data_IF_173202366309
#
_entry.id   IF_173202366309
#
_cell.length_a   1.000
_cell.length_b   1.000
_cell.length_c   1.000
_cell.angle_alpha   90.00
_cell.angle_beta   90.00
_cell.angle_gamma   90.00
#
_symmetry.space_group_name_H-M   'P 1'
#
loop_
_entity.id
_entity.type
_entity.pdbx_description
1 polymer ?
#
# COMPACT_ATOMS: atom_id res chain seq x y z
N UNK A 1 -6.67 -27.74 17.23
CA UNK A 1 -5.50 -26.69 17.14
C UNK A 1 -5.99 -26.22 15.96
N UNK A 2 -7.30 -25.09 15.61
CA UNK A 2 -7.50 -24.53 14.44
C UNK A 2 -6.58 -24.23 13.50
N UNK A 3 -6.17 -23.77 12.37
CA UNK A 3 -5.63 -22.81 11.72
C UNK A 3 -5.13 -21.64 12.13
N UNK A 4 -4.21 -20.71 11.97
CA UNK A 4 -3.93 -19.61 12.29
C UNK A 4 -5.19 -18.68 11.00
N UNK A 5 -5.75 -17.79 11.87
CA UNK A 5 -6.89 -16.78 11.50
C UNK A 5 -6.31 -15.80 10.60
N UNK A 6 -5.60 -16.29 9.36
CA UNK A 6 -4.37 -15.19 8.78
C UNK A 6 -5.49 -14.44 7.45
N UNK A 7 -6.90 -14.69 7.56
CA UNK A 7 -8.05 -14.92 6.81
C UNK A 7 -7.82 -13.22 6.51
N UNK A 8 -8.34 -12.36 7.40
CA UNK A 8 -8.05 -11.11 7.83
C UNK A 8 -7.21 -10.26 6.75
N UNK A 9 -5.52 -11.06 7.46
CA UNK A 9 -4.60 -10.25 6.59
C UNK A 9 -4.47 -10.33 5.23
N UNK A 10 -4.55 -11.51 4.83
CA UNK A 10 -4.39 -12.32 3.49
C UNK A 10 -5.35 -11.59 2.59
N UNK A 11 -6.66 -10.64 3.23
CA UNK A 11 -7.73 -9.79 2.10
C UNK A 11 -7.18 -8.71 2.48
N UNK A 12 -6.53 -8.32 3.59
CA UNK A 12 -5.82 -6.55 3.42
C UNK A 12 -4.73 -6.77 2.31
N UNK A 13 -4.02 -7.50 2.56
CA UNK A 13 -2.51 -8.15 1.52
C UNK A 13 -2.87 -7.86 -0.29
N UNK A 14 -4.37 -8.81 -0.36
CA UNK A 14 -5.28 -8.39 -1.32
C UNK A 14 -5.50 -7.06 -1.55
N UNK A 15 -6.37 -5.92 -0.74
CA UNK A 15 -6.44 -5.37 -1.56
C UNK A 15 -5.55 -4.15 -1.53
N UNK A 16 -4.58 -4.31 -1.18
CA UNK A 16 -3.05 -3.66 -0.91
C UNK A 16 -2.17 -3.42 -2.00
N UNK A 17 -2.33 -4.78 -2.65
CA UNK A 17 -1.98 -5.03 -3.94
C UNK A 17 -2.69 -4.24 -4.96
N UNK A 18 -3.37 -4.69 -5.07
CA UNK A 18 -5.05 -4.13 -6.19
C UNK A 18 -4.48 -2.27 -6.66
N UNK A 19 -4.89 -2.38 -5.03
CA UNK A 19 -4.31 -0.49 -4.85
C UNK A 19 -2.87 0.01 -5.43
N UNK A 20 -1.95 -0.91 -5.22
CA UNK A 20 -0.41 -0.71 -5.75
C UNK A 20 -0.34 -0.51 -7.56
N UNK A 21 -1.32 -2.00 -7.77
CA UNK A 21 -1.49 -1.87 -9.00
C UNK A 21 -2.05 -1.17 -10.22
N UNK A 22 -3.39 -0.09 -9.30
CA UNK A 22 -4.17 0.52 -9.74
C UNK A 22 -2.93 1.98 -10.09
N UNK A 23 -2.34 2.30 -8.56
CA UNK A 23 -1.43 3.02 -9.12
C UNK A 23 0.02 3.48 -10.14
N UNK A 24 1.05 1.82 -10.16
CA UNK A 24 1.18 1.34 -11.20
C UNK A 24 0.67 1.70 -12.57
N UNK A 25 -0.77 1.60 -12.68
CA UNK A 25 -1.51 1.47 -13.85
C UNK A 25 -1.65 3.05 -13.93
N UNK A 26 -1.64 4.35 -13.54
CA UNK A 26 -1.60 5.61 -13.76
C UNK A 26 -3.30 5.46 -13.13
N UNK A 27 -3.92 4.90 -12.15
CA UNK A 27 -5.23 4.94 -11.73
C UNK A 27 -5.38 5.91 -10.23
N UNK A 28 -5.67 6.91 -9.97
CA UNK A 28 -6.15 8.04 -9.18
C UNK A 28 -6.84 7.58 -8.11
N UNK A 29 -7.73 6.68 -8.46
CA UNK A 29 -8.76 5.80 -7.12
C UNK A 29 -7.79 5.71 -5.60
N UNK A 30 -6.92 4.64 -5.65
CA UNK A 30 -6.12 4.43 -4.42
C UNK A 30 -4.89 5.47 -3.63
N UNK A 31 -5.60 6.82 -4.22
CA UNK A 31 -4.42 7.56 -3.53
C UNK A 31 -5.91 8.51 -2.23
N UNK A 32 -4.49 8.85 -1.12
CA UNK A 32 -5.08 9.40 -0.03
C UNK A 32 -5.96 10.47 -0.42
N UNK A 33 -6.71 11.56 0.50
CA UNK A 33 -7.35 12.79 0.35
C UNK A 33 -6.18 13.52 0.10
N UNK A 34 -5.14 13.45 0.99
CA UNK A 34 -4.12 14.94 0.73
C UNK A 34 -3.77 14.60 -1.03
N UNK A 35 -3.01 13.23 -1.12
CA UNK A 35 -2.86 13.11 -2.56
C UNK A 35 -3.25 13.49 -3.81
N UNK A 36 -4.90 13.08 -2.99
CA UNK A 36 -5.86 13.78 -4.40
C UNK A 36 -6.02 15.54 -4.57
N UNK A 37 -5.88 16.26 -3.74
CA UNK A 37 -6.28 17.10 -3.52
C UNK A 37 -4.18 17.88 -3.99
N UNK A 38 -3.69 17.59 -4.24
CA UNK A 38 -2.36 17.81 -5.02
C UNK A 38 -2.38 17.21 -6.09
N UNK A 39 -3.05 16.11 -6.54
CA UNK A 39 -2.88 15.78 -8.30
C UNK A 39 -4.11 17.28 -8.46
N UNK A 40 -5.42 17.09 -8.11
CA UNK A 40 -6.14 18.26 -8.36
C UNK A 40 -5.44 19.69 -8.41
N UNK A 41 -4.50 19.98 -7.88
CA UNK A 41 -3.81 21.14 -7.74
C UNK A 41 -3.07 21.21 -8.73
N UNK A 42 -2.27 20.67 -8.87
CA UNK A 42 -1.17 19.99 -9.89
C UNK A 42 -1.84 20.29 -11.46
N UNK A 43 -3.17 19.52 -11.80
CA UNK A 43 -4.17 19.59 -12.94
C UNK A 43 -4.40 20.86 -13.63
N UNK A 44 -5.01 21.73 -11.92
CA UNK A 44 -5.81 22.82 -12.29
C UNK A 44 -4.56 23.89 -12.52
N UNK A 45 -3.32 23.85 -11.97
CA UNK A 45 -2.06 24.46 -12.10
C UNK A 45 -1.77 24.50 -13.26
N UNK A 46 -1.62 23.01 -13.90
CA UNK A 46 -1.10 23.00 -14.94
C UNK A 46 -1.74 23.27 -16.04
N UNK A 47 -3.25 23.08 -16.33
CA UNK A 47 -3.70 24.20 -17.02
C UNK A 47 -4.01 25.09 -17.03
N UNK A 48 -3.56 25.76 -15.98
CA UNK A 48 -3.96 27.82 -16.25
C UNK A 48 -2.51 27.93 -16.43
N UNK A 49 -1.20 27.20 -16.51
CA UNK A 49 -0.13 27.39 -17.05
C UNK A 49 -0.14 27.82 -18.46
N UNK A 50 -0.39 26.28 -19.15
CA UNK A 50 -0.48 26.02 -20.79
C UNK A 50 -1.48 27.22 -21.11
N UNK A 51 -2.93 27.52 -20.24
CA UNK A 51 -3.48 28.33 -20.91
C UNK A 51 -2.66 30.11 -20.99
N UNK A 52 -1.52 29.54 -20.68
CA UNK A 52 -1.10 31.21 -20.17
C UNK A 52 0.53 30.90 -21.12
N UNK A 53 0.31 30.23 -21.86
CA UNK A 53 1.69 29.64 -22.57
C UNK A 53 2.72 29.40 -21.47
N UNK A 54 2.63 29.23 -20.29
CA UNK A 54 3.99 28.68 -19.41
C UNK A 54 3.93 27.26 -19.47
N UNK A 55 5.03 27.17 -19.28
CA UNK A 55 5.37 25.33 -19.00
C UNK A 55 5.02 24.57 -17.83
N UNK A 56 4.09 23.61 -17.93
CA UNK A 56 3.56 22.78 -16.99
C UNK A 56 4.58 21.67 -16.51
N UNK A 57 6.09 22.15 -16.79
CA UNK A 57 6.97 20.75 -16.25
C UNK A 57 7.23 20.90 -14.52
N UNK A 58 6.59 21.79 -13.82
CA UNK A 58 6.62 21.66 -12.50
C UNK A 58 5.48 20.89 -11.91
N UNK A 59 4.45 20.92 -12.79
CA UNK A 59 3.31 20.26 -12.38
C UNK A 59 3.32 18.93 -12.74
N UNK A 60 4.01 18.62 -13.83
CA UNK A 60 4.39 17.30 -13.86
C UNK A 60 5.28 16.47 -13.24
N UNK A 61 6.58 17.19 -12.77
CA UNK A 61 7.46 16.82 -12.39
C UNK A 61 6.97 16.22 -10.60
N UNK A 62 5.19 17.09 -10.12
CA UNK A 62 5.10 17.03 -8.90
C UNK A 62 3.75 16.08 -9.18
N UNK A 63 3.40 15.82 -10.08
CA UNK A 63 2.57 14.31 -10.33
C UNK A 63 3.20 12.78 -10.19
N UNK A 64 4.71 13.20 -10.88
CA UNK A 64 5.45 11.71 -10.90
C UNK A 64 5.70 11.55 -9.30
N UNK A 65 6.13 12.65 -8.73
CA UNK A 65 6.78 12.08 -7.42
C UNK A 65 5.35 12.32 -6.24
N UNK A 66 4.21 12.58 -6.45
CA UNK A 66 3.32 12.21 -6.08
C UNK A 66 2.72 10.10 -6.28
N UNK A 67 3.32 10.04 -7.27
CA UNK A 67 2.78 9.15 -8.11
C UNK A 67 4.03 7.83 -7.41
N UNK A 68 5.35 8.18 -7.20
CA UNK A 68 6.57 7.59 -6.15
C UNK A 68 5.76 7.86 -5.04
N UNK A 69 5.94 8.60 -4.24
CA UNK A 69 5.27 8.55 -2.88
C UNK A 69 4.46 7.35 -2.55
N UNK A 70 3.36 7.69 -3.41
CA UNK A 70 2.04 6.61 -3.06
C UNK A 70 2.34 5.18 -3.31
N UNK A 71 3.56 4.81 -4.37
CA UNK A 71 4.22 3.53 -4.35
C UNK A 71 4.91 3.33 -3.12
N UNK A 72 5.70 3.90 -2.95
CA UNK A 72 6.77 4.11 -1.39
C UNK A 72 5.66 3.81 0.33
N UNK A 73 4.76 4.13 -0.06
CA UNK A 73 3.51 4.38 1.04
C UNK A 73 2.95 2.78 0.91
N UNK A 74 2.62 2.57 -0.41
CA UNK A 74 1.50 1.49 -0.38
C UNK A 74 2.72 -0.02 -0.42
N UNK A 75 4.02 0.35 -0.67
CA UNK A 75 4.78 -0.96 -0.23
C UNK A 75 4.96 -1.05 1.18
N UNK A 76 5.27 -0.21 1.76
CA UNK A 76 5.44 0.14 3.05
C UNK A 76 4.68 -0.91 4.12
N UNK A 77 2.96 -0.51 3.68
CA UNK A 77 1.79 -1.13 3.83
C UNK A 77 1.64 -2.44 3.84
N UNK A 78 2.21 -2.94 2.72
CA UNK A 78 2.08 -4.27 2.45
C UNK A 78 3.37 -5.42 3.14
N UNK A 79 4.56 -4.63 3.17
CA UNK A 79 5.49 -5.42 4.10
C UNK A 79 4.83 -5.56 5.52
N UNK A 80 4.22 -3.98 6.10
CA UNK A 80 4.05 -4.29 7.33
C UNK A 80 2.89 -5.27 7.98
N UNK A 81 1.78 -5.95 6.68
CA UNK A 81 1.18 -6.74 6.55
C UNK A 81 1.55 -8.39 6.63
N UNK A 82 2.87 -8.17 5.63
CA UNK A 82 3.27 -9.33 5.80
C UNK A 82 4.08 -9.93 7.01
N UNK A 83 4.38 -8.53 7.63
CA UNK A 83 5.33 -8.87 9.03
C UNK A 83 4.39 -9.37 10.17
N UNK A 84 3.35 -8.74 10.07
CA UNK A 84 2.36 -9.47 11.12
C UNK A 84 1.85 -11.12 10.51
N UNK A 85 1.31 -10.99 9.22
CA UNK A 85 1.43 -12.63 8.74
C UNK A 85 2.27 -13.70 9.37
N UNK A 86 3.54 -12.82 9.52
CA UNK A 86 4.36 -13.46 9.81
C UNK A 86 4.51 -13.95 11.31
N UNK A 87 4.26 -13.23 12.01
CA UNK A 87 4.47 -12.97 13.60
C UNK A 87 2.90 -14.49 13.43
N UNK A 88 1.84 -13.91 13.57
CA UNK A 88 0.92 -14.87 14.03
C UNK A 88 1.58 -16.39 13.61
N UNK A 89 1.81 -16.80 12.49
CA UNK A 89 2.45 -17.74 11.83
C UNK A 89 3.73 -18.84 12.82
N UNK A 90 4.39 -17.63 13.25
CA UNK A 90 5.60 -18.11 14.15
C UNK A 90 4.60 -18.73 15.65
N UNK A 91 3.64 -16.89 16.00
CA UNK A 91 2.72 -17.63 17.44
C UNK A 91 2.01 -19.30 17.94
N UNK A 92 1.83 -19.56 16.13
CA UNK A 92 1.17 -20.43 16.65
C UNK A 92 1.89 -22.07 16.31
N UNK A 93 3.03 -21.72 15.81
CA UNK A 93 3.84 -22.65 15.40
C UNK A 93 4.71 -23.58 17.09
N UNK A 94 5.03 -22.12 17.79
CA UNK A 94 5.83 -22.53 19.01
C UNK A 94 4.76 -22.88 19.66
N UNK A 95 3.15 -22.69 19.94
CA UNK A 95 2.26 -23.57 20.60
C UNK A 95 1.94 -24.51 20.49
N UNK A 96 1.93 -24.87 19.09
CA UNK A 96 2.24 -26.57 18.58
C UNK A 96 3.49 -26.70 19.26
N UNK A 97 4.40 -26.62 19.20
CA UNK A 97 5.67 -27.18 19.64
C UNK A 97 5.42 -27.22 20.96
N UNK A 98 4.92 -26.37 21.58
CA UNK A 98 5.24 -26.25 23.38
C UNK A 98 3.90 -27.74 23.51
N UNK A 99 2.77 -27.86 22.73
CA UNK A 99 1.93 -28.63 23.16
C UNK A 99 2.55 -30.37 22.58
N UNK A 100 3.27 -30.48 21.61
CA UNK A 100 4.00 -31.33 21.22
C UNK A 100 4.99 -31.96 22.49
N UNK A 101 6.21 -31.02 22.88
CA UNK A 101 6.87 -31.71 24.06
C UNK A 101 5.92 -31.73 24.95
N UNK A 102 4.97 -31.42 25.31
CA UNK A 102 3.84 -31.44 26.28
C UNK A 102 3.32 -33.05 26.54
N UNK A 103 3.15 -33.94 25.18
CA UNK A 103 2.19 -34.82 24.99
C UNK A 103 3.57 -36.33 24.47
N UNK A 104 5.18 -36.11 24.73
CA UNK A 104 5.97 -37.02 24.77
C UNK A 104 6.50 -37.73 25.52
N UNK A 105 6.11 -37.15 26.99
CA UNK A 105 6.75 -37.54 28.36
C UNK A 105 4.85 -37.97 29.14
#
# INVERSE_FOLDING_TARGET
>A
MGKPDTRSIDREISKTTRKLEAVRRGETWPLNSSERRTVIGALAGGSYRVLRGKSAARQENRLESLSEQAITRLTAELTALHTERQRIVREHATAKAAKKSSSWW
#
